data_IF_915347397351
#
_entry.id   IF_915347397351
#
_cell.length_a   1.000
_cell.length_b   1.000
_cell.length_c   1.000
_cell.angle_alpha   90.00
_cell.angle_beta   90.00
_cell.angle_gamma   90.00
#
_symmetry.space_group_name_H-M   'P 1'
#
loop_
_entity.id
_entity.type
_entity.pdbx_description
1 polymer ?
#
# COMPACT_ATOMS: atom_id res chain seq x y z
N UNK A 1 5.50 5.46 -5.25
CA UNK A 1 4.92 6.57 -5.30
C UNK A 1 4.67 7.17 -6.60
N UNK A 2 5.39 6.71 -7.28
CA UNK A 2 5.34 7.26 -8.91
C UNK A 2 4.11 6.85 -9.67
N UNK A 3 3.42 5.71 -9.40
CA UNK A 3 2.11 5.52 -10.32
C UNK A 3 1.04 6.23 -10.30
N UNK A 4 0.59 6.59 -11.86
CA UNK A 4 -0.22 7.63 -12.43
C UNK A 4 -1.67 7.22 -11.71
N UNK A 5 -2.02 6.06 -11.48
CA UNK A 5 -3.49 5.87 -10.96
C UNK A 5 -3.24 6.50 -9.55
N UNK A 6 -2.29 6.24 -8.61
CA UNK A 6 -2.42 6.99 -7.27
C UNK A 6 -1.75 8.15 -7.20
N UNK A 7 -1.40 8.61 -8.18
CA UNK A 7 -0.89 10.23 -7.98
C UNK A 7 -2.63 10.92 -8.53
N UNK A 8 -3.00 10.14 -9.18
CA UNK A 8 -4.41 10.77 -9.58
C UNK A 8 -5.83 10.90 -8.57
N UNK A 9 -5.82 9.31 -7.74
CA UNK A 9 -6.30 9.36 -6.68
C UNK A 9 -5.96 10.65 -5.80
N UNK A 10 -4.46 10.33 -5.31
CA UNK A 10 -4.16 11.31 -4.09
C UNK A 10 -4.56 12.99 -4.47
N UNK A 11 -4.38 13.09 -5.73
CA UNK A 11 -4.86 14.35 -6.04
C UNK A 11 -6.48 15.13 -6.08
N UNK A 12 -7.31 14.03 -6.05
CA UNK A 12 -8.42 13.80 -6.09
C UNK A 12 -8.81 14.19 -4.74
N UNK A 13 -8.44 13.52 -3.67
CA UNK A 13 -9.09 13.49 -2.20
C UNK A 13 -8.24 14.34 -1.64
N UNK A 14 -7.04 15.18 -2.36
CA UNK A 14 -6.17 16.21 -1.92
C UNK A 14 -5.20 15.77 -0.61
N UNK A 15 -5.03 14.53 -0.50
CA UNK A 15 -3.81 13.86 -0.35
C UNK A 15 -2.57 13.48 -0.62
N UNK A 16 -1.65 12.84 0.15
CA UNK A 16 -0.62 12.10 -0.73
C UNK A 16 -0.49 10.40 -1.21
N UNK A 17 0.08 10.86 -2.19
CA UNK A 17 0.55 9.06 -2.49
C UNK A 17 0.28 8.11 -0.85
N UNK A 18 1.21 8.55 -0.53
CA UNK A 18 1.17 7.37 1.05
C UNK A 18 0.08 7.35 1.71
N UNK A 19 -0.69 8.71 1.86
CA UNK A 19 -2.17 8.76 2.64
C UNK A 19 -2.95 7.55 1.82
N UNK A 20 -2.85 7.83 0.77
CA UNK A 20 -4.29 7.05 -0.36
C UNK A 20 -3.62 5.50 -0.14
N UNK A 21 -2.27 5.14 -0.14
CA UNK A 21 -1.69 3.46 0.07
C UNK A 21 -1.75 3.13 1.19
N UNK A 22 -2.40 3.79 2.40
CA UNK A 22 -2.25 3.58 4.33
C UNK A 22 -4.33 2.92 4.13
N UNK A 23 -4.77 4.96 3.16
CA UNK A 23 -5.98 4.45 3.41
C UNK A 23 -6.69 3.11 2.76
N UNK A 24 -6.25 2.83 1.44
CA UNK A 24 -6.73 1.52 0.70
C UNK A 24 -6.29 0.37 1.41
N UNK A 25 -5.82 -0.13 2.31
CA UNK A 25 -5.24 -1.18 3.11
C UNK A 25 -6.30 -1.29 4.61
N UNK A 26 -6.08 -0.11 4.86
CA UNK A 26 -6.86 0.05 6.60
C UNK A 26 -8.19 -0.45 5.85
N UNK A 27 -9.00 0.26 4.88
CA UNK A 27 -10.45 0.27 4.04
C UNK A 27 -10.86 -1.53 3.87
N UNK A 28 -9.51 -2.10 3.52
CA UNK A 28 -9.55 -3.15 3.28
C UNK A 28 -9.70 -4.11 4.73
N UNK A 29 -9.87 -3.96 5.44
CA UNK A 29 -9.62 -4.18 7.26
C UNK A 29 -8.60 -4.29 7.22
N UNK A 30 -7.56 -4.04 6.69
CA UNK A 30 -6.23 -4.78 6.92
C UNK A 30 -5.47 -3.63 8.54
N UNK A 31 -4.64 -4.25 9.38
CA UNK A 31 -3.40 -3.26 9.72
C UNK A 31 -2.16 -2.79 8.99
N UNK A 32 -2.40 -1.58 9.11
CA UNK A 32 -0.97 -0.81 8.20
C UNK A 32 0.75 -0.26 9.23
N UNK A 33 1.38 -1.09 8.81
CA UNK A 33 3.12 -0.60 9.66
C UNK A 33 3.98 0.39 9.25
N UNK A 34 3.35 1.60 8.67
CA UNK A 34 4.19 2.69 7.58
C UNK A 34 5.14 2.78 8.64
N UNK A 35 6.72 2.58 7.95
CA UNK A 35 8.05 2.96 9.02
C UNK A 35 8.40 4.19 8.29
N UNK A 36 8.36 5.07 9.23
CA UNK A 36 8.95 6.33 9.27
C UNK A 36 9.97 6.87 10.49
N UNK A 37 11.21 7.66 9.76
CA UNK A 37 11.98 8.48 11.14
C UNK A 37 11.43 10.11 10.72
N UNK A 38 11.28 9.92 9.87
CA UNK A 38 10.73 11.54 9.06
C UNK A 38 9.76 12.04 10.55
N UNK A 39 9.55 13.24 11.41
CA UNK A 39 8.35 13.68 12.44
C UNK A 39 6.84 13.94 11.12
N UNK A 40 7.28 14.62 10.00
CA UNK A 40 6.35 15.30 9.08
C UNK A 40 5.44 13.91 8.23
N UNK A 41 6.75 13.04 7.77
CA UNK A 41 5.81 12.07 7.26
C UNK A 41 5.20 10.92 8.36
N UNK A 42 5.62 10.89 9.46
CA UNK A 42 4.52 10.16 10.85
C UNK A 42 3.42 10.69 11.06
N UNK A 43 3.46 12.48 10.85
CA UNK A 43 1.88 12.86 11.10
C UNK A 43 1.13 12.87 10.01
N UNK A 44 2.09 13.13 8.81
CA UNK A 44 1.07 12.62 7.25
C UNK A 44 0.37 11.52 7.91
N UNK A 45 1.21 10.21 7.93
CA UNK A 45 1.03 9.07 7.56
C UNK A 45 -0.30 8.32 8.70
N UNK A 46 -0.64 9.42 9.62
CA UNK A 46 -1.62 9.16 10.63
C UNK A 46 -3.00 9.69 10.79
N UNK A 47 -3.17 10.76 8.90
CA UNK A 47 -3.89 11.33 8.80
C UNK A 47 -4.60 10.78 7.94
N UNK A 48 -5.26 9.27 8.24
CA UNK A 48 -6.00 8.49 6.90
C UNK A 48 -7.52 8.14 7.22
N UNK A 49 -7.56 9.11 8.42
CA UNK A 49 -9.10 8.88 8.90
C UNK A 49 -10.31 9.56 8.88
N UNK A 50 -9.66 10.71 8.21
CA UNK A 50 -10.37 11.82 7.53
C UNK A 50 -11.16 11.76 6.25
N UNK A 51 -11.11 11.21 5.96
CA UNK A 51 -11.46 10.78 4.39
C UNK A 51 -11.51 9.55 3.96
N UNK A 52 -12.04 9.07 3.15
CA UNK A 52 -12.44 7.59 2.19
C UNK A 52 -12.27 7.26 1.06
N UNK A 53 -11.82 6.21 0.09
CA UNK A 53 -11.76 5.71 -0.71
C UNK A 53 -13.06 5.23 -1.30
N UNK A 54 -13.58 5.91 -2.32
CA UNK A 54 -14.62 5.39 -3.22
C UNK A 54 -14.59 4.28 -3.93
N UNK A 55 -15.78 3.66 -3.97
CA UNK A 55 -15.53 1.98 -4.12
C UNK A 55 -14.51 2.14 -5.97
N UNK A 56 -15.00 3.42 -6.78
CA UNK A 56 -14.24 3.26 -7.89
C UNK A 56 -12.63 3.42 -7.73
N UNK A 57 -12.04 4.36 -6.59
CA UNK A 57 -10.71 4.16 -6.27
C UNK A 57 -10.11 2.72 -5.60
N UNK A 58 -11.11 2.29 -5.51
CA UNK A 58 -10.70 0.93 -4.42
C UNK A 58 -10.45 -0.06 -5.94
N UNK A 59 -11.03 0.02 -6.48
CA UNK A 59 -11.48 -0.74 -8.04
C UNK A 59 -9.89 -0.63 -8.80
N UNK A 60 -9.80 0.59 -9.45
CA UNK A 60 -8.46 1.35 -9.66
C UNK A 60 -7.21 0.56 -9.37
N UNK A 61 -6.99 0.53 -7.70
CA UNK A 61 -6.28 0.85 -6.67
C UNK A 61 -6.05 -1.29 -7.15
N UNK A 62 -6.99 -1.76 -6.77
CA UNK A 62 -6.84 -3.23 -6.88
C UNK A 62 -6.26 -3.61 -8.18
N UNK A 63 -6.92 -3.02 -9.66
CA UNK A 63 -6.32 -3.62 -10.91
C UNK A 63 -4.42 -3.24 -11.18
N UNK A 64 -4.37 -2.30 -10.17
CA UNK A 64 -2.74 -2.43 -9.96
C UNK A 64 -1.85 -3.63 -9.63
N UNK A 65 -2.57 -4.56 -8.76
CA UNK A 65 -1.67 -5.59 -8.73
C UNK A 65 -0.67 -6.53 -9.91
N UNK A 66 0.40 -6.98 -9.59
CA UNK A 66 1.41 -7.44 -10.50
C UNK A 66 1.77 -9.03 -9.80
N UNK A 67 1.26 -9.44 -8.18
CA UNK A 67 1.92 -10.37 -7.81
C UNK A 67 3.48 -10.29 -7.96
N UNK A 68 3.90 -8.94 -7.70
CA UNK A 68 5.17 -8.90 -6.91
C UNK A 68 5.34 -8.61 -5.58
N UNK A 69 6.22 -9.17 -5.30
CA UNK A 69 6.69 -9.31 -3.83
C UNK A 69 7.94 -8.31 -3.75
N UNK A 70 7.84 -7.64 -2.43
CA UNK A 70 9.60 -7.10 -2.75
C UNK A 70 10.45 -7.34 -1.74
N UNK A 71 9.59 -8.18 -0.67
CA UNK A 71 10.09 -9.12 0.19
C UNK A 71 10.49 -10.62 0.18
N UNK A 72 11.32 -10.90 -0.96
CA UNK A 72 11.44 -12.13 -0.98
C UNK A 72 12.92 -12.94 -0.55
N UNK A 73 13.46 -12.18 -0.19
CA UNK A 73 14.88 -12.92 0.80
C UNK A 73 15.41 -14.19 -0.09
N UNK A 74 15.95 -14.09 -1.34
CA UNK A 74 16.73 -14.86 -2.68
C UNK A 74 17.90 -15.59 -1.34
N UNK A 75 18.28 -15.19 -0.66
CA UNK A 75 19.53 -16.00 0.04
C UNK A 75 18.92 -17.15 0.74
N UNK A 76 17.26 -17.70 1.21
CA UNK A 76 16.96 -18.30 1.39
C UNK A 76 15.96 -19.20 0.73
N UNK A 77 15.58 -18.97 -0.61
CA UNK A 77 14.78 -19.52 -1.71
C UNK A 77 14.92 -21.46 -1.59
N UNK A 78 16.44 -21.69 -1.20
CA UNK A 78 16.44 -23.89 -0.92
C UNK A 78 16.18 -23.85 0.20
N UNK A 79 15.86 -23.56 1.06
CA UNK A 79 15.02 -23.74 2.73
C UNK A 79 13.70 -24.08 2.04
N UNK A 80 13.64 -25.54 2.83
CA UNK A 80 12.81 -26.69 3.07
C UNK A 80 11.08 -26.19 2.81
N UNK A 81 11.39 -25.08 3.55
CA UNK A 81 9.89 -24.25 3.87
C UNK A 81 9.84 -22.81 3.44
N UNK A 82 10.34 -22.63 2.47
CA UNK A 82 10.55 -20.95 1.84
C UNK A 82 9.18 -20.66 1.05
N UNK A 83 8.49 -20.09 1.58
CA UNK A 83 6.78 -19.91 1.56
C UNK A 83 6.52 -19.66 0.01
N UNK A 84 7.12 -18.70 -0.95
CA UNK A 84 6.97 -18.01 -2.37
C UNK A 84 6.68 -19.86 -3.26
N UNK A 85 6.93 -20.56 -3.10
CA UNK A 85 6.93 -21.35 -4.15
C UNK A 85 5.53 -21.97 -4.43
N UNK A 86 4.71 -21.73 -3.87
CA UNK A 86 3.40 -21.84 -3.96
C UNK A 86 2.34 -20.79 -4.55
N UNK A 87 1.57 -21.22 -4.88
CA UNK A 87 0.17 -19.82 -5.39
C UNK A 87 -1.07 -19.74 -3.69
N UNK A 88 -1.37 -18.56 -3.84
CA UNK A 88 -2.56 -17.76 -3.18
C UNK A 88 -2.77 -17.30 -3.68
#
# INVERSE_FOLDING_TARGET
MDDIVIRKIAKKHGKSPAQILIRFQIQRNLIVIPKSVNPSRIRENIQVFDFELTEKDMEELLSLDKNLRLATFPSTENHKDYPFHIEY
#
